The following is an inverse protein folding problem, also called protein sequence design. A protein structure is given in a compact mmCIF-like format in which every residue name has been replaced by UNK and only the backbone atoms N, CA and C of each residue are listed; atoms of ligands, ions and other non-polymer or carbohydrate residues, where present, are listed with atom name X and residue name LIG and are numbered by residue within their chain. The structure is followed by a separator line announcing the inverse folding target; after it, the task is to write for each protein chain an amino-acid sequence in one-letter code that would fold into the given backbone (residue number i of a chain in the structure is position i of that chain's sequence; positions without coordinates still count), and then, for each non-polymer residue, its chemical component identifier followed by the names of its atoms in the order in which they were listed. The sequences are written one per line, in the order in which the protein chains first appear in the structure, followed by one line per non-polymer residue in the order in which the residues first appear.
data_IF_229462613185
#
_entry.id   IF_229462613185
#
_cell.length_a   1.000
_cell.length_b   1.000
_cell.length_c   1.000
_cell.angle_alpha   90.00
_cell.angle_beta   90.00
_cell.angle_gamma   90.00
#
_symmetry.space_group_name_H-M   'P 1'
#
loop_
_entity.id
_entity.type
_entity.pdbx_description
1 polymer ?
#
# COMPACT_ATOMS: atom_id res chain seq x y z
N UNK A 1 -4.51 -15.30 -1.66
CA UNK A 1 -4.97 -13.77 -0.95
C UNK A 1 -3.90 -12.92 -1.98
N UNK A 2 -4.19 -11.50 -2.15
CA UNK A 2 -3.41 -10.57 -2.50
C UNK A 2 -2.16 -10.28 -1.68
N UNK A 3 -0.82 -9.82 -2.18
CA UNK A 3 0.09 -9.26 -1.36
C UNK A 3 -0.08 -7.68 -1.41
N UNK A 4 0.38 -7.09 -0.08
CA UNK A 4 0.44 -5.46 0.03
C UNK A 4 1.86 -5.28 0.49
N UNK A 5 2.13 -4.08 0.12
CA UNK A 5 3.56 -3.58 0.35
C UNK A 5 3.11 -1.87 0.75
N UNK A 6 3.60 -1.66 2.06
CA UNK A 6 3.66 -0.04 2.03
C UNK A 6 4.54 0.17 2.92
N UNK A 7 5.43 1.58 2.30
CA UNK A 7 6.66 2.21 3.07
C UNK A 7 6.04 3.80 3.31
N UNK A 8 6.54 3.88 4.65
CA UNK A 8 6.93 5.41 5.27
C UNK A 8 8.12 5.75 5.65
N UNK A 9 8.79 6.78 4.88
CA UNK A 9 10.54 7.14 5.84
C UNK A 9 10.23 8.34 5.63
N UNK A 10 11.50 8.94 6.53
CA UNK A 10 11.28 10.60 6.82
C UNK A 10 13.25 10.96 5.96
N UNK A 11 13.29 10.23 4.64
CA UNK A 11 14.38 10.42 3.81
C UNK A 11 14.04 9.59 2.37
N UNK A 12 14.91 9.94 1.38
CA UNK A 12 14.56 9.06 0.32
C UNK A 12 14.82 7.64 0.51
N UNK A 13 14.17 6.03 0.42
CA UNK A 13 14.62 5.55 0.72
C UNK A 13 14.47 4.63 -0.24
N UNK A 14 15.55 3.56 -0.47
CA UNK A 14 15.68 2.68 -1.69
C UNK A 14 14.27 1.30 -1.56
N UNK A 15 13.72 1.52 -2.56
CA UNK A 15 12.66 0.52 -2.63
C UNK A 15 12.82 -1.11 -2.68
N UNK A 16 14.47 -0.96 -3.74
CA UNK A 16 14.80 -2.48 -4.35
C UNK A 16 14.62 -3.66 -3.33
N UNK A 17 15.03 -3.42 -1.90
CA UNK A 17 15.06 -4.57 -1.51
C UNK A 17 13.38 -5.31 -1.03
N UNK A 18 12.84 -4.42 -0.61
CA UNK A 18 11.34 -4.56 0.02
C UNK A 18 10.47 -5.27 -1.36
N UNK A 19 10.58 -4.33 -2.63
CA UNK A 19 10.23 -4.95 -3.35
C UNK A 19 10.77 -6.09 -4.14
N UNK A 20 11.68 -6.48 -4.35
CA UNK A 20 12.33 -7.61 -4.60
C UNK A 20 11.99 -9.19 -3.70
N UNK A 21 11.36 -8.68 -1.96
CA UNK A 21 11.23 -9.92 -1.56
C UNK A 21 9.64 -9.84 -1.89
N UNK A 22 8.65 -8.93 -2.24
CA UNK A 22 7.42 -8.79 -2.83
C UNK A 22 7.53 -9.66 -4.14
N UNK A 23 7.69 -9.08 -4.77
CA UNK A 23 7.83 -9.94 -6.49
C UNK A 23 8.26 -11.63 -6.35
N UNK A 24 8.72 -12.20 -5.57
CA UNK A 24 8.96 -13.26 -5.37
C UNK A 24 7.36 -14.42 -5.36
N UNK A 25 6.67 -13.47 -4.30
CA UNK A 25 4.95 -14.08 -4.39
C UNK A 25 4.85 -13.68 -5.05
N UNK A 26 4.88 -12.58 -6.37
CA UNK A 26 4.26 -12.88 -7.52
C UNK A 26 4.12 -13.63 -8.31
N UNK A 27 4.18 -14.74 -8.22
CA UNK A 27 4.28 -15.90 -9.64
C UNK A 27 5.39 -17.22 -9.31
N UNK A 28 6.26 -16.94 -8.29
CA UNK A 28 7.27 -17.82 -8.31
C UNK A 28 7.16 -18.57 -7.16
N UNK A 29 7.23 -18.22 -6.27
CA UNK A 29 7.14 -18.47 -4.39
C UNK A 29 5.57 -18.74 -3.95
N UNK A 30 4.89 -17.91 -4.62
CA UNK A 30 3.34 -17.88 -4.16
C UNK A 30 2.30 -17.11 -5.55
N UNK A 31 1.04 -18.10 -5.67
CA UNK A 31 0.57 -18.65 -6.61
C UNK A 31 0.05 -17.40 -7.32
N UNK A 32 0.27 -15.75 -6.99
CA UNK A 32 -0.39 -15.20 -7.27
C UNK A 32 0.12 -14.42 -8.77
N UNK A 33 -0.29 -14.16 -9.40
CA UNK A 33 -0.55 -14.37 -11.29
C UNK A 33 -1.17 -13.26 -12.10
N UNK A 34 -1.96 -12.52 -11.02
CA UNK A 34 -3.62 -12.22 -12.00
C UNK A 34 -2.50 -10.48 -11.61
N UNK A 35 -1.51 -10.27 -11.80
CA UNK A 35 -1.06 -8.45 -12.03
C UNK A 35 -0.15 -8.16 -10.88
N UNK A 36 0.50 -7.41 -10.98
CA UNK A 36 1.12 -6.69 -9.94
C UNK A 36 1.64 -5.11 -10.44
N UNK A 37 1.22 -3.75 -9.25
CA UNK A 37 1.59 -2.88 -9.53
C UNK A 37 2.26 -2.25 -7.77
N UNK A 38 3.07 -0.55 -8.45
CA UNK A 38 3.82 0.10 -7.55
C UNK A 38 3.74 1.48 -7.70
N UNK A 39 3.15 1.97 -6.57
CA UNK A 39 3.70 3.62 -7.00
C UNK A 39 4.44 3.94 -5.99
N UNK A 40 5.04 4.97 -6.20
CA UNK A 40 6.36 5.51 -5.40
C UNK A 40 6.05 7.38 -5.58
N UNK A 41 6.42 8.14 -4.46
CA UNK A 41 6.17 9.41 -4.58
C UNK A 41 7.83 10.02 -5.10
N UNK A 42 7.82 11.24 -6.01
CA UNK A 42 8.99 12.15 -6.07
C UNK A 42 8.17 13.15 -5.27
N UNK A 43 8.25 13.78 -3.92
CA UNK A 43 7.73 15.12 -3.68
C UNK A 43 6.12 15.37 -3.82
N UNK A 44 6.03 16.31 -4.76
CA UNK A 44 4.04 16.31 -4.80
C UNK A 44 3.67 15.49 -6.15
N UNK A 45 4.96 14.21 -6.75
CA UNK A 45 4.38 14.18 -7.80
C UNK A 45 4.35 12.05 -7.50
N UNK A 46 3.96 11.12 -8.40
CA UNK A 46 3.63 9.88 -8.08
C UNK A 46 4.23 9.51 -9.32
N UNK A 47 5.18 8.12 -9.59
CA UNK A 47 5.05 6.96 -10.41
C UNK A 47 4.33 5.98 -10.55
N UNK A 48 3.28 5.37 -11.24
CA UNK A 48 2.97 4.71 -11.14
C UNK A 48 3.36 3.17 -12.16
N UNK A 49 3.33 2.30 -11.94
CA UNK A 49 3.90 1.20 -12.85
C UNK A 49 3.14 -0.04 -12.16
N UNK A 50 2.67 -0.48 -13.13
CA UNK A 50 1.41 -1.67 -13.12
C UNK A 50 1.14 -2.83 -14.50
N UNK A 51 1.44 -3.76 -14.14
CA UNK A 51 1.07 -5.25 -15.54
C UNK A 51 0.26 -6.29 -14.89
N UNK A 52 -0.40 -6.32 -15.62
CA UNK A 52 -1.73 -7.38 -15.73
C UNK A 52 -1.01 -8.65 -15.57
N UNK A 53 0.30 -9.08 -16.25
CA UNK A 53 0.74 -10.31 -16.69
C UNK A 53 1.60 -10.05 -14.71
N UNK A 54 1.85 -11.75 -15.16
CA UNK A 54 2.73 -12.14 -13.66
C UNK A 54 3.76 -11.28 -13.25
N UNK A 55 4.31 -11.03 -12.24
CA UNK A 55 5.66 -10.23 -11.81
C UNK A 55 6.79 -11.02 -12.68
N UNK A 56 6.48 -12.41 -12.31
CA UNK A 56 7.94 -12.72 -12.45
C UNK A 56 8.95 -12.61 -13.66
N UNK A 57 7.59 -12.15 -14.56
CA UNK A 57 7.82 -12.76 -15.60
C UNK A 57 8.12 -11.54 -16.75
N UNK A 58 7.91 -10.80 -15.92
CA UNK A 58 7.63 -9.40 -16.25
C UNK A 58 8.94 -7.91 -16.76
N UNK A 59 8.94 -7.97 -18.10
CA UNK A 59 10.42 -6.79 -18.30
C UNK A 59 9.93 -5.54 -17.17
N UNK A 60 8.99 -5.09 -17.13
CA UNK A 60 9.00 -4.03 -16.55
C UNK A 60 9.38 -4.02 -15.33
N UNK A 61 9.00 -5.34 -14.18
CA UNK A 61 9.56 -5.16 -13.36
C UNK A 61 11.03 -5.65 -12.98
N UNK A 62 11.34 -6.47 -13.99
CA UNK A 62 12.77 -6.26 -14.23
C UNK A 62 13.47 -5.06 -14.00
N UNK A 63 12.73 -4.16 -15.11
CA UNK A 63 13.66 -2.64 -15.09
C UNK A 63 13.37 -2.39 -13.56
N UNK A 64 12.18 -1.98 -13.16
CA UNK A 64 11.94 -1.36 -11.92
C UNK A 64 12.95 -2.09 -10.72
N UNK A 65 13.63 -3.23 -10.66
CA UNK A 65 14.13 -3.78 -9.85
C UNK A 65 15.79 -3.31 -10.20
N UNK A 66 16.33 -2.92 -11.68
CA UNK A 66 17.32 -2.44 -11.91
C UNK A 66 17.49 -0.94 -11.31
N UNK A 67 16.42 -0.29 -11.10
CA UNK A 67 16.50 1.24 -11.29
C UNK A 67 16.67 1.96 -9.65
N UNK A 68 17.72 2.48 -9.34
CA UNK A 68 17.54 2.59 -7.72
C UNK A 68 16.51 3.91 -7.72
N UNK A 69 14.97 3.42 -7.55
CA UNK A 69 14.14 4.48 -6.85
C UNK A 69 14.18 4.55 -5.46
N UNK A 70 14.34 5.81 -5.35
CA UNK A 70 14.11 6.30 -3.71
C UNK A 70 12.88 7.11 -3.74
N UNK A 71 12.15 6.81 -2.71
CA UNK A 71 11.13 7.52 -2.38
C UNK A 71 10.60 7.43 -0.45
N UNK A 72 9.96 8.71 -0.01
CA UNK A 72 9.54 8.42 1.22
C UNK A 72 7.90 7.82 1.65
N UNK A 73 7.25 7.53 0.38
CA UNK A 73 6.13 6.89 0.47
C UNK A 73 5.47 5.77 -0.90
N UNK A 74 5.90 5.12 -0.72
CA UNK A 74 5.64 3.46 -1.51
C UNK A 74 4.45 2.75 -1.23
N UNK A 75 3.99 2.22 -1.99
CA UNK A 75 2.22 1.11 -2.18
C UNK A 75 2.57 0.50 -3.70
N UNK A 76 3.05 -0.97 -2.60
CA UNK A 76 3.06 -1.98 -3.96
C UNK A 76 1.65 -3.01 -3.67
N UNK A 77 1.44 -3.64 -4.95
CA UNK A 77 0.71 -4.53 -4.49
C UNK A 77 0.55 -5.56 -5.06
N UNK A 78 0.34 -7.02 -5.54
CA UNK A 78 0.62 -8.45 -6.17
C UNK A 78 -0.94 -8.84 -5.82
N UNK A 79 -1.69 -9.22 -7.44
CA UNK A 79 -2.62 -9.29 -7.50
C UNK A 79 -3.11 -10.95 -7.71
N UNK A 80 -4.04 -11.59 -7.16
CA UNK A 80 -4.85 -12.60 -7.12
C UNK A 80 -6.57 -12.14 -7.63
N UNK A 81 -6.36 -12.02 -9.08
CA UNK A 81 -7.87 -12.18 -9.29
C UNK A 81 -9.16 -12.61 -8.57
N UNK A 82 -9.47 -12.10 -8.08
CA UNK A 82 -10.99 -12.65 -7.37
C UNK A 82 -11.95 -11.98 -8.17
N UNK A 83 -11.85 -11.08 -8.92
CA UNK A 83 -13.15 -10.10 -9.29
C UNK A 83 -12.54 -9.37 -10.47
N UNK A 84 -13.25 -9.14 -11.64
CA UNK A 84 -12.78 -8.26 -12.86
C UNK A 84 -11.98 -8.91 -13.60
N UNK A 85 -11.95 -9.12 -14.22
CA UNK A 85 -10.86 -9.57 -15.69
C UNK A 85 -9.82 -9.26 -15.41
N UNK A 86 -8.38 -10.29 -15.47
CA UNK A 86 -7.23 -9.60 -16.07
C UNK A 86 -6.96 -8.37 -16.81
N UNK A 87 -6.98 -7.60 -16.21
CA UNK A 87 -6.75 -6.00 -17.23
C UNK A 87 -5.94 -4.75 -16.52
N UNK A 88 -5.42 -4.16 -17.19
CA UNK A 88 -4.87 -2.85 -16.70
C UNK A 88 -5.63 -1.88 -15.57
N UNK A 89 -6.75 -1.79 -16.06
CA UNK A 89 -7.71 -0.85 -15.83
C UNK A 89 -8.33 -1.69 -13.83
N UNK A 90 -7.86 -2.52 -14.16
CA UNK A 90 -8.31 -3.71 -13.15
C UNK A 90 -6.97 -3.98 -11.97
N UNK A 91 -6.05 -3.28 -12.24
CA UNK A 91 -4.87 -3.85 -11.63
C UNK A 91 -4.21 -2.91 -10.55
N UNK A 92 -4.38 -3.42 -8.81
CA UNK A 92 -3.72 -2.06 -8.33
C UNK A 92 -2.30 -1.50 -9.17
N UNK A 93 -2.35 -0.53 -7.63
CA UNK A 93 -2.89 -0.02 -6.64
C UNK A 93 -3.51 1.22 -7.96
N UNK A 94 -4.55 1.97 -6.82
CA UNK A 94 -5.74 2.72 -7.73
C UNK A 94 -4.85 4.32 -7.54
N UNK A 95 -5.27 5.15 -8.08
CA UNK A 95 -4.51 6.85 -8.19
C UNK A 95 -5.48 7.62 -8.65
N UNK A 96 -6.10 8.46 -8.02
CA UNK A 96 -6.87 9.61 -8.03
C UNK A 96 -6.33 11.19 -7.24
N UNK A 97 -6.81 11.85 -7.63
CA UNK A 97 -6.34 13.16 -7.66
C UNK A 97 -7.77 13.98 -6.46
N UNK A 98 -6.96 14.17 -5.08
CA UNK A 98 -7.82 14.74 -3.83
C UNK A 98 -7.34 15.72 -3.39
N UNK A 99 -8.00 16.84 -3.24
CA UNK A 99 -7.29 17.90 -2.94
C UNK A 99 -5.97 18.51 -3.39
N UNK A 100 -5.69 18.78 -4.83
CA UNK A 100 -4.54 18.88 -5.49
C UNK A 100 -3.12 17.90 -4.87
N UNK A 101 -3.45 16.40 -4.25
CA UNK A 101 -2.17 15.86 -4.25
C UNK A 101 -2.77 14.22 -5.50
N UNK A 102 -1.85 13.48 -5.32
CA UNK A 102 -2.19 12.17 -5.97
C UNK A 102 -2.72 11.22 -4.83
N UNK A 103 -3.44 10.84 -4.58
CA UNK A 103 -3.86 9.78 -3.71
C UNK A 103 -3.79 8.29 -4.39
N UNK A 104 -2.93 7.40 -4.08
CA UNK A 104 -2.63 5.68 -4.06
C UNK A 104 -3.99 4.93 -2.96
N UNK A 105 -3.96 3.58 -3.38
CA UNK A 105 -4.48 3.01 -2.81
C UNK A 105 -4.87 1.45 -3.12
N UNK A 106 -4.09 0.46 -2.39
CA UNK A 106 -4.80 -0.77 -2.62
C UNK A 106 -5.06 -0.98 -1.36
N UNK A 107 -5.83 -2.72 -2.06
CA UNK A 107 -6.89 -2.96 -0.76
C UNK A 107 -6.42 -4.98 -1.26
N UNK A 108 -6.36 -5.50 -0.29
CA UNK A 108 -6.33 -6.78 -0.20
C UNK A 108 -7.19 -7.41 0.46
N UNK A 109 -8.19 -7.93 -0.17
CA UNK A 109 -9.59 -8.38 0.32
C UNK A 109 -10.35 -8.86 -0.70
N UNK A 110 -11.84 -9.00 0.17
CA UNK A 110 -13.26 -9.06 -1.25
C UNK A 110 -14.14 -8.67 -0.47
N UNK A 111 -14.98 -7.96 -1.30
CA UNK A 111 -16.21 -7.35 -0.61
C UNK A 111 -17.39 -8.15 -1.60
N UNK A 112 -18.44 -8.49 -0.70
CA UNK A 112 -20.00 -9.15 -1.27
C UNK A 112 -20.84 -7.75 -1.52
N UNK A 113 -21.57 -7.81 -2.39
CA UNK A 113 -22.73 -6.61 -2.68
C UNK A 113 -22.68 -5.40 -2.45
N UNK A 114 -20.83 -4.96 -2.69
CA UNK A 114 -20.51 -3.62 -2.80
C UNK A 114 -21.06 -2.46 -3.64
N UNK A 115 -21.67 -3.72 -4.55
CA UNK A 115 -22.42 -2.69 -5.64
C UNK A 115 -23.34 -1.67 -4.73
N UNK A 116 -23.85 -1.92 -3.58
CA UNK A 116 -24.50 -0.81 -2.38
C UNK A 116 -23.76 0.37 -2.04
N UNK A 117 -22.22 0.11 -2.33
CA UNK A 117 -21.68 1.49 -2.36
C UNK A 117 -21.38 2.37 -3.57
N UNK A 118 -21.85 1.85 -4.70
CA UNK A 118 -21.93 3.17 -5.79
C UNK A 118 -22.71 3.76 -5.17
N UNK A 119 -22.09 5.22 -5.36
CA UNK A 119 -22.73 6.32 -5.45
C UNK A 119 -22.63 7.19 -6.31
N UNK A 120 -23.33 8.37 -6.69
CA UNK A 120 -22.73 9.89 -7.22
C UNK A 120 -21.55 10.55 -6.91
N UNK A 121 -20.78 11.31 -7.47
CA UNK A 121 -19.89 11.79 -6.40
C UNK A 121 -18.77 11.89 -7.71
N UNK A 122 -18.19 12.91 -7.27
CA UNK A 122 -16.66 13.35 -7.83
C UNK A 122 -15.70 12.10 -8.38
N UNK A 123 -15.57 10.98 -7.89
CA UNK A 123 -14.65 9.64 -8.23
C UNK A 123 -15.95 8.78 -8.45
N UNK A 124 -15.28 8.14 -9.72
CA UNK A 124 -16.32 7.28 -9.96
C UNK A 124 -15.21 5.88 -10.68
N UNK A 125 -15.71 4.59 -10.38
CA UNK A 125 -14.33 3.79 -11.10
C UNK A 125 -14.38 3.51 -12.25
N UNK A 126 -13.29 3.19 -13.10
CA UNK A 126 -13.27 3.19 -14.26
C UNK A 126 -12.82 1.19 -14.72
N UNK A 127 -12.47 0.79 -13.64
CA UNK A 127 -12.60 -0.71 -13.93
C UNK A 127 -14.02 -1.60 -12.84
N UNK A 128 -13.77 -2.53 -13.18
CA UNK A 128 -14.77 -3.26 -12.57
C UNK A 128 -14.97 -4.22 -11.17
N UNK A 129 -13.59 -3.67 -10.56
CA UNK A 129 -13.46 -4.31 -9.06
C UNK A 129 -14.38 -3.78 -7.90
N UNK A 130 -14.53 -4.80 -6.83
CA UNK A 130 -14.96 -4.00 -5.86
C UNK A 130 -13.97 -3.18 -5.44
N UNK A 131 -12.43 -3.36 -5.53
CA UNK A 131 -11.81 -2.34 -4.65
C UNK A 131 -11.72 -1.32 -5.75
N UNK A 132 -11.71 -0.60 -6.52
CA UNK A 132 -11.48 0.48 -7.04
C UNK A 132 -13.21 1.48 -6.54
N UNK A 133 -14.45 0.14 -6.66
CA UNK A 133 -15.56 0.65 -6.04
C UNK A 133 -15.20 1.32 -4.60
N UNK A 134 -14.71 0.43 -3.72
CA UNK A 134 -14.46 0.70 -2.40
C UNK A 134 -13.53 2.18 -2.27
N UNK A 135 -12.64 2.42 -3.22
CA UNK A 135 -12.06 3.82 -3.16
C UNK A 135 -12.64 4.46 -3.81
N UNK A 136 -13.18 4.90 -4.42
CA UNK A 136 -14.28 5.88 -5.00
C UNK A 136 -15.24 6.14 -4.23
N UNK A 137 -15.51 5.22 -3.46
CA UNK A 137 -16.66 5.41 -2.19
C UNK A 137 -15.87 6.04 -1.13
N UNK A 138 -14.87 6.10 -0.51
CA UNK A 138 -14.31 6.35 0.45
C UNK A 138 -13.76 7.87 0.43
N UNK A 139 -13.29 7.97 -1.06
CA UNK A 139 -13.18 9.14 -1.95
C UNK A 139 -14.29 10.13 -1.40
N UNK A 140 -15.25 9.65 -2.01
CA UNK A 140 -16.43 11.01 -2.17
C UNK A 140 -17.52 10.68 -0.90
N UNK A 141 -16.89 9.71 0.49
CA UNK A 141 -17.16 10.04 1.56
C UNK A 141 -16.51 11.21 1.99
N UNK A 142 -15.32 11.52 1.84
CA UNK A 142 -13.90 12.26 2.30
C UNK A 142 -14.73 13.68 1.60
N UNK A 143 -14.75 13.65 0.70
CA UNK A 143 -14.98 15.21 0.03
C UNK A 143 -16.64 15.11 0.03
N UNK A 144 -18.20 14.69 1.12
CA UNK A 144 -18.70 15.14 1.37
C UNK A 144 -18.58 15.53 2.67
N UNK A 145 -17.66 14.87 3.90
CA UNK A 145 -17.54 15.78 4.92
C UNK A 145 -16.41 16.94 5.32
N UNK A 146 -15.28 16.45 3.82
CA UNK A 146 -14.44 17.60 3.68
C UNK A 146 -14.43 18.04 2.29
N UNK A 147 -15.26 19.22 2.06
CA UNK A 147 -15.36 19.77 0.41
C UNK A 147 -13.87 20.56 -0.11
N UNK A 148 -13.15 20.35 1.42
CA UNK A 148 -11.36 21.35 0.82
C UNK A 148 -10.75 20.01 1.95
N UNK A 149 -9.37 20.69 1.54
CA UNK A 149 -8.28 20.15 2.62
C UNK A 149 -8.93 20.10 3.82
N UNK A 150 -8.76 19.13 5.05
CA UNK A 150 -9.30 19.39 6.45
C UNK A 150 -7.51 20.01 7.21
N UNK A 151 -7.57 20.78 8.01
CA UNK A 151 -6.52 21.89 8.02
C UNK A 151 -5.99 20.47 9.52
N UNK A 152 -6.99 19.87 10.11
CA UNK A 152 -6.61 18.87 10.82
C UNK A 152 -6.54 17.07 10.01
N UNK A 153 -5.71 16.79 9.26
CA UNK A 153 -5.52 15.50 8.56
C UNK A 153 -5.33 14.24 9.27
N UNK A 154 -5.17 14.49 10.74
CA UNK A 154 -5.50 13.15 11.52
C UNK A 154 -6.83 12.72 11.62
N UNK A 155 -7.51 14.10 12.36
CA UNK A 155 -9.14 13.92 12.33
C UNK A 155 -9.74 13.27 11.03
N UNK A 156 -9.17 13.67 9.72
CA UNK A 156 -9.80 12.95 8.85
C UNK A 156 -9.25 11.39 8.65
N UNK A 157 -8.41 11.31 8.69
CA UNK A 157 -7.88 9.85 8.78
C UNK A 157 -8.16 8.60 10.17
N UNK A 158 -8.63 9.31 11.51
CA UNK A 158 -9.67 9.12 12.05
C UNK A 158 -11.09 8.63 11.93
N UNK A 159 -11.80 9.47 10.70
CA UNK A 159 -12.71 9.18 10.10
C UNK A 159 -12.88 8.18 8.93
N UNK A 160 -11.84 8.17 7.97
CA UNK A 160 -11.30 7.62 7.30
C UNK A 160 -11.50 5.86 7.90
N UNK A 161 -10.76 5.54 9.42
CA UNK A 161 -11.14 4.33 10.03
C UNK A 161 -12.38 3.90 9.92
N UNK A 162 -13.37 4.85 10.23
CA UNK A 162 -14.40 4.39 10.92
C UNK A 162 -15.23 4.45 9.18
N UNK A 163 -14.95 4.70 8.43
CA UNK A 163 -15.09 4.11 6.72
C UNK A 163 -14.88 2.58 6.26
N UNK A 164 -13.29 2.67 7.16
CA UNK A 164 -13.02 1.09 6.97
C UNK A 164 -13.69 -0.07 7.40
N UNK A 165 -14.64 0.78 8.92
CA UNK A 165 -14.99 -0.48 9.65
C UNK A 165 -16.24 -0.65 8.98
N UNK A 166 -16.85 0.58 8.24
CA UNK A 166 -18.37 0.20 7.68
C UNK A 166 -18.02 -0.65 6.29
N UNK A 167 -16.87 -0.35 5.83
CA UNK A 167 -16.36 -1.50 4.24
C UNK A 167 -16.31 -3.12 5.19
N UNK A 168 -15.63 -3.39 6.20
CA UNK A 168 -15.48 -4.26 6.78
C UNK A 168 -16.38 -5.11 6.65
N UNK A 169 -18.20 -4.82 7.28
CA UNK A 169 -19.27 -5.32 7.29
C UNK A 169 -19.77 -6.03 5.36
N UNK A 170 -18.89 -5.70 4.57
CA UNK A 170 -19.45 -6.27 2.66
C UNK A 170 -18.09 -6.95 3.12
N UNK A 171 -16.80 -7.47 3.51
CA UNK A 171 -16.23 -8.95 3.58
C UNK A 171 -14.41 -8.32 4.11
N UNK A 172 -13.89 -8.91 3.73
CA UNK A 172 -12.05 -8.97 4.52
C UNK A 172 -12.02 -7.46 3.44
N UNK A 173 -11.23 -6.51 4.27
CA UNK A 173 -10.40 -4.85 3.58
C UNK A 173 -9.32 -4.61 4.43
N UNK A 174 -8.22 -5.29 3.97
CA UNK A 174 -7.09 -4.70 4.23
C UNK A 174 -6.10 -3.65 3.45
N UNK A 175 -6.37 -2.29 3.58
CA UNK A 175 -6.00 -1.33 3.00
C UNK A 175 -5.13 -0.50 3.22
N UNK A 176 -4.35 -0.06 2.12
CA UNK A 176 -2.93 0.94 2.22
C UNK A 176 -3.21 2.08 1.42
N UNK A 177 -3.40 3.00 1.77
CA UNK A 177 -3.96 4.42 1.22
C UNK A 177 -2.99 5.32 1.33
N UNK A 178 -2.14 6.38 0.52
CA UNK A 178 -0.98 7.52 0.77
C UNK A 178 -1.46 8.49 -0.29
N UNK A 179 -1.18 10.03 0.28
CA UNK A 179 -1.35 10.74 -0.27
C UNK A 179 0.34 11.49 -0.88
N UNK A 180 1.16 10.65 -0.18
CA UNK A 180 2.75 10.94 -0.48
C UNK A 180 3.10 11.43 0.72
N UNK A 181 2.73 12.09 1.67
CA UNK A 181 3.21 12.66 3.35
C UNK A 181 2.58 11.47 4.21
N UNK A 182 1.27 10.99 3.83
CA UNK A 182 1.16 10.05 5.19
C UNK A 182 0.81 8.55 4.69
N UNK A 183 0.45 7.52 5.57
CA UNK A 183 0.55 6.20 5.12
C UNK A 183 -0.12 6.01 6.27
N UNK A 184 -1.60 5.64 5.05
CA UNK A 184 -2.71 4.81 6.33
C UNK A 184 -2.64 3.39 6.17
N UNK A 185 -2.85 2.99 7.11
CA UNK A 185 -2.98 1.14 7.18
C UNK A 185 -4.13 0.99 7.80
N UNK A 186 -5.46 -0.06 7.00
CA UNK A 186 -6.37 -0.75 7.71
C UNK A 186 -6.20 -2.05 7.85
N UNK A 187 -6.39 -2.82 9.52
CA UNK A 187 -6.07 -4.22 9.14
C UNK A 187 -7.67 -4.82 9.58
N UNK A 188 -8.12 -5.96 8.77
CA UNK A 188 -9.73 -6.85 8.83
C UNK A 188 -9.02 -8.45 9.34
N UNK A 189 -8.04 -8.76 8.81
CA UNK A 189 -7.07 -9.85 8.69
C UNK A 189 -5.78 -9.76 9.09
N UNK A 190 -5.20 -9.80 8.04
CA UNK A 190 -3.26 -10.15 8.51
C UNK A 190 -2.94 -8.99 7.85
N UNK A 191 -2.20 -8.08 8.36
CA UNK A 191 -1.25 -6.96 7.99
C UNK A 191 0.23 -7.12 8.88
N UNK A 192 1.32 -6.89 8.61
CA UNK A 192 2.38 -6.41 9.84
C UNK A 192 3.14 -5.67 9.24
N UNK A 193 3.99 -5.06 10.24
CA UNK A 193 4.47 -3.75 10.07
C UNK A 193 5.85 -3.81 10.88
N UNK A 194 6.79 -3.25 10.71
CA UNK A 194 8.04 -2.94 11.36
C UNK A 194 8.68 -1.34 11.18
N UNK A 195 9.53 -1.14 12.62
CA UNK A 195 10.14 0.40 11.99
C UNK A 195 11.52 0.16 11.99
N UNK A 196 12.29 0.39 10.96
CA UNK A 196 13.63 0.34 11.11
C UNK A 196 13.98 1.59 11.65
N UNK A 197 14.83 1.74 12.29
CA UNK A 197 15.74 3.25 12.83
C UNK A 197 17.32 3.31 12.77
N UNK A 198 17.79 3.81 12.37
CA UNK A 198 18.99 4.24 12.25
C UNK A 198 20.17 4.07 13.58
N UNK A 199 20.99 3.63 13.49
CA UNK A 199 21.96 2.99 12.72
C UNK A 199 20.99 1.21 12.50
N UNK A 200 20.85 1.21 11.01
CA UNK A 200 20.52 -0.01 10.61
C UNK A 200 21.86 -1.51 10.63
N UNK A 201 20.81 -2.63 11.14
CA UNK A 201 21.84 -3.52 11.11
C UNK A 201 20.94 -4.29 9.57
N UNK A 202 21.76 -5.17 9.37
CA UNK A 202 21.42 -6.19 8.00
C UNK A 202 20.31 -6.74 8.24
N UNK A 203 19.39 -7.13 7.14
CA UNK A 203 18.37 -7.35 6.89
C UNK A 203 17.93 -8.62 5.81
N UNK A 204 17.67 -10.06 6.27
CA UNK A 204 17.12 -11.02 4.83
C UNK A 204 16.12 -11.30 4.77
N UNK A 205 16.47 -11.12 3.44
CA UNK A 205 14.69 -11.47 2.84
C UNK A 205 14.19 -12.61 3.28
N UNK A 206 13.04 -13.31 3.15
CA UNK A 206 12.57 -14.64 3.25
C UNK A 206 12.74 -15.01 1.96
N UNK A 207 11.46 -14.45 1.28
CA UNK A 207 11.35 -15.22 -0.13
C UNK A 207 12.62 -14.95 -0.85
N UNK A 208 13.47 -14.50 -0.50
CA UNK A 208 15.08 -14.96 -1.72
C UNK A 208 16.41 -14.93 -0.60
N UNK A 209 17.13 -15.20 -1.50
CA UNK A 209 18.88 -15.41 -0.58
C UNK A 209 19.23 -14.09 -0.77
N UNK A 210 18.60 -12.84 -0.66
CA UNK A 210 19.42 -11.57 -1.09
C UNK A 210 19.28 -10.87 0.77
N UNK A 211 20.36 -10.82 0.97
CA UNK A 211 20.50 -9.91 2.63
C UNK A 211 20.98 -8.63 2.18
N UNK A 212 20.80 -7.27 2.63
CA UNK A 212 21.34 -5.76 2.78
C UNK A 212 21.49 -5.77 3.41
N UNK A 213 22.32 -5.06 3.67
CA UNK A 213 23.49 -4.21 4.73
C UNK A 213 23.14 -2.87 4.58
N UNK A 214 21.84 -2.55 5.50
CA UNK A 214 21.95 -1.15 5.56
C UNK A 214 22.37 0.27 5.83
N UNK A 215 23.64 -0.25 6.43
CA UNK A 215 24.69 0.70 7.01
C UNK A 215 25.13 1.57 6.25
N UNK A 216 25.57 1.20 4.64
CA UNK A 216 26.37 1.96 3.71
C UNK A 216 25.03 2.72 3.15
N UNK A 217 23.68 2.79 2.78
CA UNK A 217 22.64 3.70 2.56
C UNK A 217 22.00 4.21 3.28
N UNK A 218 22.39 4.92 4.21
CA UNK A 218 21.64 5.32 5.61
C UNK A 218 22.21 6.26 6.24
N UNK A 219 21.22 7.73 6.81
CA UNK A 219 21.95 8.52 7.57
C UNK A 219 21.71 8.14 9.01
N UNK A 220 22.32 8.99 9.88
CA UNK A 220 22.08 8.10 11.30
C UNK A 220 21.16 8.81 12.20
N UNK A 221 19.98 9.29 11.09
CA UNK A 221 18.63 9.48 11.51
C UNK A 221 17.31 9.17 10.76
N UNK A 222 17.85 8.07 9.92
CA UNK A 222 16.53 7.55 9.42
C UNK A 222 15.70 6.65 10.14
N UNK A 223 14.77 6.99 9.95
CA UNK A 223 13.73 6.00 10.39
C UNK A 223 12.58 5.53 8.46
N UNK A 224 12.34 4.13 8.93
CA UNK A 224 11.63 3.80 7.72
C UNK A 224 10.71 2.66 8.46
N UNK A 225 9.26 2.67 8.02
CA UNK A 225 8.35 2.08 8.24
C UNK A 225 7.85 1.10 6.75
N UNK A 226 7.68 0.02 7.17
CA UNK A 226 7.43 -0.67 6.28
C UNK A 226 6.22 -1.32 6.92
N UNK A 227 5.64 -1.74 5.89
CA UNK A 227 3.95 -2.68 6.03
C UNK A 227 4.10 -3.56 5.16
N UNK A 228 3.50 -4.87 5.28
CA UNK A 228 2.64 -6.10 4.70
C UNK A 228 1.85 -7.10 4.97
N UNK A 229 1.78 -7.46 4.03
CA UNK A 229 0.45 -8.74 4.44
C UNK A 229 1.14 -9.83 5.00
N UNK A 230 2.44 -10.28 4.93
CA UNK A 230 2.97 -11.01 5.73
C UNK A 230 4.42 -10.48 5.77
N UNK A 231 5.33 -11.16 6.76
CA UNK A 231 6.96 -10.52 7.24
C UNK A 231 7.67 -10.95 6.06
N UNK A 232 8.60 -9.74 5.33
CA UNK A 232 9.58 -10.16 4.19
C UNK A 232 10.74 -10.68 4.93
N UNK A 233 11.13 -10.25 6.33
CA UNK A 233 12.22 -11.11 6.61
C UNK A 233 11.91 -11.17 7.86
N UNK A 234 13.27 -12.65 7.74
CA UNK A 234 13.70 -13.54 9.01
C UNK A 234 14.08 -13.51 10.34
N UNK A 235 14.51 -12.04 10.32
CA UNK A 235 15.85 -11.47 11.55
C UNK A 235 15.03 -10.05 11.95
N UNK A 236 13.92 -9.82 11.41
CA UNK A 236 13.17 -8.73 12.09
C UNK A 236 12.23 -8.61 12.50
N UNK A 237 12.18 -7.91 13.70
CA UNK A 237 10.37 -8.29 14.73
C UNK A 237 9.68 -7.71 13.79
N UNK A 238 8.68 -8.15 13.25
CA UNK A 238 7.23 -7.45 12.83
C UNK A 238 6.37 -7.83 13.69
N UNK A 239 5.49 -6.35 14.02
CA UNK A 239 4.11 -6.41 14.44
C UNK A 239 2.95 -6.85 14.00
N UNK A 240 2.50 -7.71 14.24
CA UNK A 240 1.13 -8.15 13.60
C UNK A 240 0.10 -7.03 14.19
N UNK A 241 -0.91 -6.77 12.85
CA UNK A 241 -1.99 -5.76 13.55
C UNK A 241 -2.81 -6.42 13.50
N UNK A 242 -4.00 -5.46 14.61
CA UNK A 242 -5.40 -6.10 14.93
C UNK A 242 -6.32 -6.13 14.13
N UNK A 243 -7.10 -6.85 14.08
CA UNK A 243 -8.14 -6.63 12.97
C UNK A 243 -9.64 -5.50 13.46
N UNK A 244 -9.80 -4.65 12.67
CA UNK A 244 -10.61 -3.54 12.73
C UNK A 244 -9.81 -2.83 13.61
N UNK A 245 -8.41 -2.72 13.57
CA UNK A 245 -7.87 -1.63 14.03
C UNK A 245 -7.04 -0.48 12.45
N UNK A 246 -6.38 0.50 12.66
CA UNK A 246 -5.92 1.64 11.47
C UNK A 246 -4.41 1.97 12.36
N UNK A 247 -3.51 2.22 11.37
CA UNK A 247 -2.45 2.88 11.62
C UNK A 247 -2.28 4.01 11.03
N UNK A 248 -1.34 5.10 10.91
CA UNK A 248 -1.29 6.39 9.99
C UNK A 248 0.41 6.86 10.40
N UNK A 249 0.94 6.98 9.51
CA UNK A 249 2.09 6.61 9.39
C UNK A 249 2.61 8.18 9.17
N UNK A 250 3.52 8.98 8.94
CA UNK A 250 4.85 9.89 8.60
C UNK A 250 5.93 9.85 8.59
N UNK A 251 6.26 10.19 7.47
CA UNK A 251 7.98 10.19 7.99
C UNK A 251 8.51 9.08 8.13
N UNK A 252 8.24 7.59 8.44
CA UNK A 252 8.13 6.64 8.95
C UNK A 252 7.78 6.55 10.60
N UNK A 253 7.34 7.34 11.29
CA UNK A 253 6.48 7.68 12.56
C UNK A 253 5.34 6.91 12.67
N UNK A 254 4.80 6.68 13.52
CA UNK A 254 3.13 6.53 14.10
C UNK A 254 2.80 7.67 14.19
N UNK A 255 1.76 8.36 13.64
CA UNK A 255 1.51 9.27 13.99
C UNK A 255 -0.24 9.63 14.18
N UNK A 256 -0.87 8.23 14.47
CA UNK A 256 -2.10 8.25 15.01
C UNK A 256 -2.42 6.46 14.41
N UNK A 257 -3.11 5.93 15.34
CA UNK A 257 -3.81 4.76 15.31
C UNK A 257 -5.15 4.74 15.88
N UNK A 258 -6.43 3.68 16.06
CA UNK A 258 -7.21 3.04 16.47
C UNK A 258 -7.53 3.33 18.13
N UNK A 259 -6.64 3.66 18.90
CA UNK A 259 -6.20 3.70 20.28
C UNK A 259 -6.32 4.99 20.73
#
# INVERSE_FOLDING_TARGET
MCELLGMSANVPTDIRFSFTGLMQRGGRTGPHRDGWGITFYEDQGCRTIKDPAPCCDSPIAKLVQACPIKSRAVIGHIRQANRGPVALKNTHPFTREQWGRFWTFAHNGQLTDYQALQQSGKHLPVGDTDSETAFCWLLNELDRKYPRKPADMQAMFRYLGELCLQLQQFGIVNILLSDGDYLFSFCSNTLHWLTRRAPFGKARLIDEDVAIDFHQETTPNDVVTVIATLPLTSDEQWHKMEAGYYRLFKNGECVGDST
#
